data_IF_063634787706
#
_entry.id   IF_063634787706
#
_cell.length_a   1.000
_cell.length_b   1.000
_cell.length_c   1.000
_cell.angle_alpha   90.00
_cell.angle_beta   90.00
_cell.angle_gamma   90.00
#
_symmetry.space_group_name_H-M   'P 1'
#
loop_
_entity.id
_entity.type
_entity.pdbx_description
1 polymer ?
#
# COMPACT_ATOMS: atom_id res chain seq x y z
N UNK A 1 15.96 0.41 -0.74
CA UNK A 1 16.29 1.18 -1.82
C UNK A 1 16.09 2.58 -2.39
N UNK A 2 16.17 3.82 -1.91
CA UNK A 2 16.10 4.82 -1.86
C UNK A 2 15.85 5.65 -3.64
N UNK A 3 14.68 6.12 -3.68
CA UNK A 3 14.40 6.33 -5.45
C UNK A 3 14.97 7.83 -5.09
N UNK A 4 14.76 9.12 -6.43
CA UNK A 4 14.41 10.28 -6.06
C UNK A 4 13.15 10.58 -5.83
N UNK A 5 12.38 11.47 -5.17
CA UNK A 5 10.82 11.64 -4.21
C UNK A 5 9.79 11.75 -5.17
N UNK A 6 10.94 12.68 -6.25
CA UNK A 6 10.27 13.23 -8.02
C UNK A 6 9.70 12.03 -8.60
N UNK A 7 9.97 10.46 -8.44
CA UNK A 7 9.72 9.59 -9.12
C UNK A 7 8.28 9.39 -8.59
N UNK A 8 7.75 9.24 -7.54
CA UNK A 8 6.36 9.02 -7.02
C UNK A 8 5.41 10.45 -7.17
N UNK A 9 5.97 11.82 -7.27
CA UNK A 9 5.32 12.63 -7.79
C UNK A 9 4.51 12.88 -9.29
N UNK A 10 5.96 12.39 -9.80
CA UNK A 10 5.49 11.93 -11.44
C UNK A 10 4.86 10.88 -11.92
N UNK A 11 4.89 9.80 -11.24
CA UNK A 11 3.78 8.40 -11.27
C UNK A 11 2.45 8.89 -10.80
N UNK A 12 2.34 9.59 -9.79
CA UNK A 12 0.75 10.35 -9.47
C UNK A 12 0.76 10.89 -10.62
N UNK A 13 1.09 12.02 -11.18
CA UNK A 13 0.45 12.97 -11.83
C UNK A 13 0.57 12.31 -13.39
N UNK A 14 1.08 10.95 -13.94
CA UNK A 14 0.71 10.63 -14.90
C UNK A 14 -0.38 9.92 -14.69
N UNK A 15 -0.62 9.19 -13.40
CA UNK A 15 -1.79 8.61 -13.11
C UNK A 15 -3.27 9.36 -12.95
N UNK A 16 -3.57 10.79 -12.59
CA UNK A 16 -4.12 11.52 -12.92
C UNK A 16 -4.75 12.36 -14.07
N UNK A 17 -3.44 12.56 -14.87
CA UNK A 17 -3.42 12.64 -16.57
C UNK A 17 -4.95 11.46 -16.69
N UNK A 18 -4.35 9.93 -16.96
CA UNK A 18 -4.59 9.19 -17.05
C UNK A 18 -6.41 9.28 -16.96
N UNK A 19 -6.39 9.45 -15.47
CA UNK A 19 -8.29 9.13 -14.76
C UNK A 19 -8.42 10.77 -15.55
N UNK A 20 -7.87 11.71 -15.85
CA UNK A 20 -8.58 12.84 -15.79
C UNK A 20 -9.00 12.93 -17.53
N UNK A 21 -8.17 12.01 -18.31
CA UNK A 21 -8.36 12.00 -19.92
C UNK A 21 -10.05 11.13 -20.20
N UNK A 22 -9.91 9.83 -18.62
CA UNK A 22 -10.92 9.02 -18.83
C UNK A 22 -12.20 9.44 -18.58
N UNK A 23 -12.25 10.51 -18.19
CA UNK A 23 -13.50 11.20 -17.59
C UNK A 23 -13.86 12.39 -18.34
N UNK A 24 -13.33 12.90 -19.63
CA UNK A 24 -13.22 13.35 -20.63
C UNK A 24 -13.02 15.18 -20.37
N UNK A 25 -12.19 15.19 -19.38
CA UNK A 25 -11.82 16.82 -19.14
C UNK A 25 -11.10 17.11 -20.02
N UNK A 26 -10.61 18.35 -20.42
CA UNK A 26 -9.68 18.86 -21.63
C UNK A 26 -8.24 18.77 -21.21
N UNK A 27 -7.31 19.17 -21.80
CA UNK A 27 -5.96 18.95 -21.56
C UNK A 27 -5.79 20.06 -20.76
N UNK A 28 -6.03 21.83 -20.57
CA UNK A 28 -6.11 22.61 -19.75
C UNK A 28 -7.02 22.28 -18.20
N UNK A 29 -8.18 21.58 -18.43
CA UNK A 29 -8.63 21.07 -17.04
C UNK A 29 -7.57 19.76 -16.35
N UNK A 30 -6.86 19.29 -17.36
CA UNK A 30 -6.15 18.14 -16.61
C UNK A 30 -4.96 18.55 -16.02
N UNK A 31 -4.41 19.80 -17.19
CA UNK A 31 -3.19 20.73 -16.42
C UNK A 31 -2.92 21.58 -15.36
N UNK A 32 -4.78 21.72 -14.95
CA UNK A 32 -5.29 22.40 -13.40
C UNK A 32 -5.41 21.53 -12.30
N UNK A 33 -5.87 19.89 -12.76
CA UNK A 33 -5.72 19.00 -11.86
C UNK A 33 -4.41 18.67 -11.25
N UNK A 34 -3.33 18.66 -12.58
CA UNK A 34 -2.12 18.45 -12.24
C UNK A 34 -1.57 19.28 -11.27
N UNK A 35 -1.43 20.70 -11.67
CA UNK A 35 -1.00 21.61 -10.91
C UNK A 35 -1.60 21.86 -9.23
N UNK A 36 -2.70 21.83 -8.73
CA UNK A 36 -3.14 21.66 -7.93
C UNK A 36 -2.61 20.56 -6.89
N UNK A 37 -2.49 19.47 -7.60
CA UNK A 37 -2.21 18.39 -6.92
C UNK A 37 -0.53 18.66 -6.50
N UNK A 38 0.10 19.15 -7.46
CA UNK A 38 1.87 19.56 -7.11
C UNK A 38 1.90 20.85 -6.15
N UNK A 39 1.10 21.97 -6.32
CA UNK A 39 1.14 23.27 -5.40
C UNK A 39 0.52 22.62 -3.79
N UNK A 40 -0.35 21.65 -3.93
CA UNK A 40 -1.00 21.04 -2.54
C UNK A 40 0.53 19.95 -1.87
N UNK A 41 0.81 19.92 -2.53
CA UNK A 41 1.88 18.82 -2.15
C UNK A 41 3.25 19.50 -1.46
N UNK A 42 3.41 20.45 -2.19
CA UNK A 42 4.80 21.43 -2.17
C UNK A 42 4.67 22.46 -1.14
N UNK A 43 3.16 22.72 -0.64
CA UNK A 43 2.64 23.31 0.31
C UNK A 43 2.65 22.57 1.96
N UNK A 44 2.25 21.55 1.71
CA UNK A 44 2.16 20.39 2.62
C UNK A 44 3.66 20.23 3.30
N UNK A 45 4.45 20.14 2.46
CA UNK A 45 5.91 19.43 2.93
C UNK A 45 6.27 20.68 3.23
N UNK A 46 6.44 21.93 2.87
CA UNK A 46 7.03 23.37 3.62
C UNK A 46 6.25 23.56 4.90
N UNK A 47 4.89 22.75 5.31
CA UNK A 47 4.29 23.18 6.87
C UNK A 47 5.25 21.78 7.56
N UNK A 48 5.48 20.68 7.02
CA UNK A 48 5.92 20.03 8.21
C UNK A 48 7.87 20.35 7.88
N UNK A 49 7.94 21.57 7.03
CA UNK A 49 9.65 21.73 7.57
C UNK A 49 9.07 22.68 9.13
N UNK A 50 8.10 23.49 8.95
CA UNK A 50 7.73 24.61 9.86
C UNK A 50 7.22 23.58 11.57
N UNK A 51 6.29 22.92 10.93
CA UNK A 51 6.00 22.38 12.35
C UNK A 51 6.40 20.61 12.15
N UNK A 52 6.62 20.01 13.48
CA UNK A 52 6.53 19.04 13.35
C UNK A 52 5.67 18.20 14.24
N UNK A 53 4.69 18.05 12.79
CA UNK A 53 3.33 17.75 12.79
C UNK A 53 3.02 16.05 12.06
N UNK A 54 3.86 15.45 13.11
CA UNK A 54 3.81 13.62 13.06
C UNK A 54 2.90 12.87 13.20
N UNK A 55 1.66 13.68 13.41
CA UNK A 55 0.16 13.52 13.80
C UNK A 55 -0.58 13.91 12.21
N UNK A 56 -0.22 14.32 11.64
CA UNK A 56 -0.87 14.86 10.52
C UNK A 56 -1.94 13.58 9.74
N UNK A 57 -3.04 14.09 9.77
CA UNK A 57 -3.95 12.73 8.98
C UNK A 57 -5.20 13.35 8.32
N UNK A 58 -5.72 13.02 7.60
CA UNK A 58 -7.35 13.79 7.14
C UNK A 58 -7.90 12.46 7.75
N UNK A 59 -9.09 13.10 8.43
CA UNK A 59 -9.66 12.81 9.22
C UNK A 59 -11.51 13.79 9.14
N UNK A 60 -12.59 13.35 9.48
CA UNK A 60 -13.54 13.93 9.18
C UNK A 60 -13.95 15.13 9.67
N UNK A 61 -12.71 16.01 10.64
CA UNK A 61 -12.67 17.48 11.35
C UNK A 61 -12.28 18.05 9.92
N UNK A 62 -11.04 17.40 9.19
CA UNK A 62 -10.31 18.49 8.28
C UNK A 62 -10.61 17.97 6.80
N UNK A 63 -11.51 17.50 5.90
CA UNK A 63 -11.90 16.50 5.24
C UNK A 63 -13.34 17.44 4.71
N UNK A 64 -13.69 17.31 3.61
CA UNK A 64 -15.04 17.71 2.42
C UNK A 64 -15.29 16.89 1.75
N UNK A 65 -16.18 16.70 1.08
CA UNK A 65 -16.65 15.91 -0.22
C UNK A 65 -16.24 14.61 -0.09
N UNK A 66 -16.18 14.01 -1.39
CA UNK A 66 -15.51 12.81 -1.65
C UNK A 66 -15.33 12.01 -0.44
N UNK A 67 -13.73 12.88 0.11
CA UNK A 67 -13.03 12.23 1.09
C UNK A 67 -13.54 11.65 2.64
N UNK A 68 -14.42 13.00 3.17
CA UNK A 68 -15.64 12.77 4.15
C UNK A 68 -16.20 12.11 4.36
N UNK A 69 -17.14 11.45 2.64
CA UNK A 69 -18.00 10.78 2.44
C UNK A 69 -17.13 9.55 2.46
N UNK A 70 -16.27 8.97 1.90
CA UNK A 70 -15.34 7.85 2.13
C UNK A 70 -14.77 7.64 3.82
N UNK A 71 -14.67 8.57 4.51
CA UNK A 71 -13.69 8.18 5.92
C UNK A 71 -15.50 7.90 6.79
N UNK A 72 -16.51 8.75 6.32
CA UNK A 72 -17.72 7.89 7.20
C UNK A 72 -18.32 6.86 6.96
N UNK A 73 -18.15 6.23 5.60
CA UNK A 73 -18.70 5.09 5.05
C UNK A 73 -17.80 4.04 5.62
N UNK A 74 -16.24 4.20 5.96
CA UNK A 74 -15.18 2.98 5.89
C UNK A 74 -15.51 3.02 7.81
N UNK A 75 -15.62 4.55 8.37
CA UNK A 75 -15.75 4.32 9.91
C UNK A 75 -16.89 3.23 10.14
N UNK A 76 -18.02 3.02 9.74
CA UNK A 76 -19.52 2.12 10.22
C UNK A 76 -19.43 0.40 9.54
N UNK A 77 -18.72 0.63 8.97
CA UNK A 77 -17.78 -0.58 8.19
C UNK A 77 -17.47 -1.52 9.72
N UNK A 78 -18.44 -3.00 9.44
CA UNK A 78 -17.99 -3.74 10.62
C UNK A 78 -17.04 -5.01 10.44
N UNK A 79 -16.22 -5.23 11.75
CA UNK A 79 -15.47 -6.79 11.47
C UNK A 79 -16.06 -7.35 11.52
N UNK A 80 -17.20 -7.96 12.08
CA UNK A 80 -17.82 -9.11 11.91
C UNK A 80 -18.95 -9.24 10.70
N UNK A 81 -19.06 -7.95 10.12
CA UNK A 81 -19.53 -8.57 8.46
C UNK A 81 -18.95 -8.37 7.53
N UNK A 82 -17.56 -8.13 7.31
CA UNK A 82 -16.11 -8.32 6.78
C UNK A 82 -15.73 -9.89 6.75
N UNK A 83 -15.70 -10.35 8.05
CA UNK A 83 -15.48 -11.68 8.26
C UNK A 83 -16.75 -12.48 7.52
N UNK A 84 -18.07 -11.84 7.69
CA UNK A 84 -18.82 -13.23 6.98
C UNK A 84 -18.86 -12.62 5.82
N UNK A 85 -18.37 -11.83 5.13
CA UNK A 85 -17.93 -11.81 3.51
C UNK A 85 -17.18 -12.75 3.43
N UNK A 86 -16.23 -12.95 3.86
CA UNK A 86 -15.10 -14.17 3.38
C UNK A 86 -15.14 -15.56 3.92
N UNK A 87 -16.16 -15.70 5.13
CA UNK A 87 -15.91 -17.06 6.15
C UNK A 87 -17.32 -17.50 6.23
N UNK A 88 -17.49 -18.72 6.32
CA UNK A 88 -18.94 -19.40 6.84
C UNK A 88 -18.64 -20.14 8.18
N UNK A 89 -19.79 -20.21 8.89
CA UNK A 89 -19.33 -21.12 10.15
C UNK A 89 -19.69 -22.64 9.62
N UNK A 90 -18.80 -23.59 9.61
CA UNK A 90 -18.80 -25.34 9.48
C UNK A 90 -18.71 -25.62 10.58
N UNK A 91 -19.07 -26.90 11.15
CA UNK A 91 -18.91 -27.62 12.45
C UNK A 91 -17.97 -26.45 13.92
N UNK A 92 -18.94 -25.82 13.87
CA UNK A 92 -18.88 -24.48 14.97
C UNK A 92 -17.22 -23.66 14.86
N UNK A 93 -16.80 -23.49 13.90
CA UNK A 93 -15.36 -23.23 13.42
C UNK A 93 -16.20 -22.31 12.34
N UNK A 94 -14.82 -20.75 11.93
CA UNK A 94 -15.25 -20.13 10.80
C UNK A 94 -14.32 -20.83 9.73
N UNK A 95 -14.64 -21.09 8.51
CA UNK A 95 -14.24 -21.63 7.21
C UNK A 95 -13.82 -20.64 6.40
N UNK A 96 -13.02 -20.09 5.58
CA UNK A 96 -12.92 -19.38 4.24
C UNK A 96 -13.96 -19.88 3.42
N UNK A 97 -15.10 -19.04 2.67
CA UNK A 97 -15.89 -19.31 1.50
C UNK A 97 -14.86 -19.39 -0.06
N UNK A 98 -14.65 -20.81 -0.26
CA UNK A 98 -14.22 -21.48 -1.76
C UNK A 98 -14.71 -20.46 -2.39
N UNK A 99 -14.04 -20.26 -3.67
CA UNK A 99 -14.35 -20.27 -4.89
C UNK A 99 -13.39 -20.28 -5.90
N UNK A 100 -14.01 -19.56 -7.38
CA UNK A 100 -12.74 -20.18 -8.19
C UNK A 100 -11.29 -19.30 -7.88
N UNK A 101 -11.38 -18.37 -7.04
CA UNK A 101 -9.98 -17.73 -6.46
C UNK A 101 -9.63 -17.86 -5.44
N UNK A 102 -10.79 -18.74 -4.49
CA UNK A 102 -10.18 -19.43 -3.18
C UNK A 102 -10.32 -20.78 -3.13
N UNK A 103 -9.28 -21.54 -3.24
CA UNK A 103 -9.07 -22.76 -3.02
C UNK A 103 -8.16 -23.62 -1.74
N UNK A 104 -8.56 -24.89 -1.74
CA UNK A 104 -8.20 -25.50 -0.94
C UNK A 104 -6.73 -25.53 -1.31
N UNK A 105 -5.52 -25.59 -0.25
CA UNK A 105 -3.75 -26.45 -0.35
C UNK A 105 -4.01 -27.90 -0.36
N UNK A 106 -2.99 -28.15 -1.05
CA UNK A 106 -2.21 -29.36 -0.17
C UNK A 106 -1.85 -29.74 1.35
N UNK A 107 -1.38 -30.83 1.42
CA UNK A 107 -1.44 -30.78 3.37
C UNK A 107 0.59 -30.06 2.40
N UNK A 108 1.13 -30.28 2.39
CA UNK A 108 2.52 -30.18 2.19
C UNK A 108 2.85 -28.55 2.38
N UNK A 109 2.19 -27.86 1.42
CA UNK A 109 1.75 -26.64 1.19
C UNK A 109 1.22 -26.01 2.74
N UNK A 110 0.15 -26.45 3.15
CA UNK A 110 -0.10 -26.24 4.22
C UNK A 110 0.57 -26.50 5.56
N UNK A 111 1.78 -27.04 5.95
CA UNK A 111 2.98 -27.76 7.08
C UNK A 111 3.65 -26.28 6.41
N UNK A 112 4.01 -25.93 5.20
CA UNK A 112 5.12 -24.80 4.79
C UNK A 112 4.27 -23.59 5.31
N UNK A 113 3.40 -23.38 5.28
CA UNK A 113 2.58 -22.25 5.34
C UNK A 113 2.47 -21.81 7.16
N UNK A 114 2.16 -22.74 7.84
CA UNK A 114 1.83 -23.07 9.48
C UNK A 114 3.62 -22.74 9.90
N UNK A 115 4.21 -23.47 9.59
CA UNK A 115 6.17 -23.12 10.09
C UNK A 115 6.19 -21.86 9.33
N UNK A 116 5.94 -21.41 8.12
CA UNK A 116 5.89 -19.45 7.87
C UNK A 116 5.27 -19.17 8.79
N UNK A 117 3.97 -19.47 9.37
CA UNK A 117 3.23 -18.45 10.07
C UNK A 117 3.60 -18.36 11.70
N UNK A 118 4.57 -19.45 12.21
CA UNK A 118 5.42 -19.07 13.63
C UNK A 118 6.40 -18.38 13.65
N UNK A 119 7.05 -18.14 12.54
CA UNK A 119 8.31 -17.09 12.05
C UNK A 119 7.74 -16.14 11.99
N UNK A 120 6.31 -15.92 11.06
CA UNK A 120 5.47 -14.54 11.23
C UNK A 120 5.77 -13.94 12.03
N UNK A 121 4.54 -14.72 13.27
CA UNK A 121 4.71 -13.87 14.41
C UNK A 121 5.62 -13.64 15.45
N UNK A 122 7.10 -14.61 15.31
CA UNK A 122 7.90 -13.60 15.94
C UNK A 122 8.23 -12.47 15.32
N UNK A 123 8.06 -11.96 14.35
CA UNK A 123 8.35 -10.56 13.54
C UNK A 123 7.19 -9.58 13.79
N UNK A 124 6.20 -9.91 14.15
CA UNK A 124 5.49 -8.63 14.76
C UNK A 124 5.66 -8.23 15.97
N UNK A 125 5.58 -6.91 16.16
CA UNK A 125 6.21 -6.13 17.45
C UNK A 125 5.02 -6.94 18.61
N UNK A 126 5.66 -6.66 19.92
CA UNK A 126 4.91 -7.54 20.98
C UNK A 126 3.94 -6.65 21.49
N UNK A 127 4.21 -5.23 21.94
CA UNK A 127 3.37 -4.21 22.19
C UNK A 127 1.61 -4.34 20.79
N UNK A 128 2.32 -5.15 19.97
CA UNK A 128 1.03 -4.87 18.43
C UNK A 128 0.41 -6.42 18.75
N UNK A 129 0.52 -7.11 19.81
CA UNK A 129 0.13 -8.42 19.70
C UNK A 129 -0.65 -8.41 21.05
N UNK A 130 -2.06 -8.54 20.66
CA UNK A 130 -3.40 -8.63 21.76
C UNK A 130 -2.98 -9.21 22.71
N UNK A 131 -3.12 -9.25 24.05
CA UNK A 131 -3.06 -10.03 25.35
C UNK A 131 -4.37 -10.63 25.33
N UNK A 132 -4.37 -11.73 25.10
CA UNK A 132 -5.64 -13.24 25.66
C UNK A 132 -5.00 -14.25 24.58
N UNK A 133 -4.67 -15.37 25.12
CA UNK A 133 -5.27 -16.11 26.20
C UNK A 133 -4.52 -16.42 27.38
N UNK A 134 -4.96 -16.63 28.57
CA UNK A 134 -4.31 -16.85 29.87
C UNK A 134 -2.40 -17.26 29.96
N UNK A 135 -1.91 -16.47 31.10
CA UNK A 135 -0.55 -17.43 31.80
C UNK A 135 0.55 -17.73 30.48
N UNK A 136 0.64 -16.76 29.88
CA UNK A 136 2.42 -16.20 29.17
C UNK A 136 2.29 -17.59 28.06
N UNK A 137 1.84 -17.82 27.71
CA UNK A 137 1.48 -18.44 26.01
C UNK A 137 0.40 -18.22 24.75
N UNK A 138 1.43 -17.36 23.70
CA UNK A 138 0.43 -16.95 22.44
C UNK A 138 0.22 -17.70 22.15
N UNK A 139 -0.41 -19.01 22.09
CA UNK A 139 -0.67 -19.97 20.89
C UNK A 139 -1.95 -19.62 20.29
N UNK A 140 -1.56 -18.95 18.43
CA UNK A 140 -2.40 -18.43 18.05
C UNK A 140 -3.12 -19.98 17.31
N UNK A 141 -4.19 -20.14 17.72
CA UNK A 141 -5.06 -21.59 16.68
C UNK A 141 -5.10 -20.88 15.22
N UNK A 142 -4.63 -21.13 14.65
CA UNK A 142 -4.92 -21.27 12.99
C UNK A 142 -6.08 -22.04 12.46
N UNK A 143 -6.88 -21.61 12.18
CA UNK A 143 -8.53 -22.50 12.06
C UNK A 143 -8.88 -22.85 10.17
N UNK A 144 -7.79 -22.09 9.85
CA UNK A 144 -8.26 -22.35 8.18
C UNK A 144 -6.96 -21.92 7.29
N UNK A 145 -6.58 -22.45 5.68
CA UNK A 145 -5.62 -22.00 5.35
C UNK A 145 -6.12 -22.05 4.20
N UNK A 146 -6.05 -20.85 3.14
CA UNK A 146 -6.39 -21.16 1.71
C UNK A 146 -5.28 -20.76 0.83
N UNK A 147 -5.47 -20.87 -0.71
CA UNK A 147 -5.07 -19.97 -1.81
C UNK A 147 -5.86 -19.02 -2.14
N UNK A 148 -4.91 -18.09 -2.35
CA UNK A 148 -6.02 -17.42 -2.89
C UNK A 148 -5.22 -16.43 -4.37
N UNK A 149 -5.92 -16.74 -5.58
CA UNK A 149 -5.55 -15.96 -6.89
C UNK A 149 -6.00 -14.69 -7.22
N UNK A 150 -4.99 -13.78 -7.35
CA UNK A 150 -5.45 -12.38 -7.77
C UNK A 150 -5.29 -11.85 -8.94
N UNK A 151 -6.73 -11.68 -9.52
CA UNK A 151 -6.92 -10.96 -10.77
C UNK A 151 -6.35 -9.94 -11.09
N UNK A 152 -5.41 -9.12 -10.40
CA UNK A 152 -4.84 -7.80 -10.97
C UNK A 152 -3.57 -7.80 -11.19
N UNK A 153 -3.34 -7.05 -12.55
CA UNK A 153 -2.37 -6.68 -13.10
C UNK A 153 -0.79 -6.51 -12.65
N UNK A 154 -0.87 -6.40 -11.70
CA UNK A 154 0.49 -6.66 -10.91
C UNK A 154 0.99 -7.62 -10.08
N UNK A 155 -0.24 -9.09 -9.87
CA UNK A 155 0.17 -9.68 -9.37
C UNK A 155 -0.53 -10.70 -10.34
N UNK A 156 -1.18 -10.86 -11.35
CA UNK A 156 -1.44 -11.93 -12.55
C UNK A 156 -0.55 -12.98 -12.12
N UNK A 157 -1.04 -14.00 -12.02
CA UNK A 157 -0.53 -15.90 -12.13
C UNK A 157 0.07 -15.85 -10.53
N UNK A 158 -0.13 -14.47 -9.77
CA UNK A 158 0.90 -15.19 -7.96
C UNK A 158 0.00 -15.88 -7.44
N UNK A 159 -0.33 -16.04 -6.54
CA UNK A 159 -0.76 -16.60 -5.22
C UNK A 159 -0.37 -16.11 -4.77
N UNK A 160 -1.10 -15.85 -3.37
CA UNK A 160 -1.05 -15.15 -1.99
C UNK A 160 -1.57 -16.36 -1.14
N UNK A 161 -1.18 -16.55 0.37
CA UNK A 161 -2.42 -17.35 1.06
C UNK A 161 -3.13 -16.70 1.90
N UNK A 162 -4.67 -16.93 2.53
CA UNK A 162 -5.15 -16.48 3.87
C UNK A 162 -5.04 -17.52 4.28
N UNK A 163 -4.43 -16.41 6.09
CA UNK A 163 -4.75 -17.23 7.29
C UNK A 163 -5.75 -16.51 8.29
N UNK A 164 -6.79 -18.08 8.44
CA UNK A 164 -7.75 -17.43 9.39
C UNK A 164 -7.44 -17.98 10.85
N UNK A 165 -6.89 -16.98 11.92
CA UNK A 165 -6.76 -17.12 12.91
C UNK A 165 -8.11 -17.01 14.34
N UNK A 166 -7.46 -17.36 15.13
CA UNK A 166 -8.65 -17.19 16.38
C UNK A 166 -8.24 -16.11 17.27
N UNK A 167 -9.35 -15.33 17.74
CA UNK A 167 -9.21 -14.19 18.12
C UNK A 167 -8.35 -14.11 19.65
N UNK A 168 -8.49 -12.97 20.42
CA UNK A 168 -8.43 -13.12 21.32
C UNK A 168 -9.00 -13.27 22.33
N UNK A 169 -10.33 -14.04 21.93
CA UNK A 169 -11.43 -14.54 22.66
C UNK A 169 -12.11 -15.78 21.52
N UNK A 170 -12.66 -17.01 22.22
CA UNK A 170 -13.42 -18.12 21.17
C UNK A 170 -14.44 -17.66 20.71
N UNK A 171 -14.61 -15.97 20.92
CA UNK A 171 -15.64 -15.41 19.90
C UNK A 171 -15.45 -15.63 18.92
N UNK A 172 -16.16 -15.93 17.88
CA UNK A 172 -15.98 -15.90 16.19
C UNK A 172 -15.98 -14.77 15.80
N UNK A 173 -16.60 -14.06 16.60
CA UNK A 173 -16.81 -12.50 15.85
C UNK A 173 -15.72 -11.68 15.62
N UNK A 174 -14.33 -12.08 16.77
CA UNK A 174 -13.13 -11.80 16.83
C UNK A 174 -11.85 -12.56 16.08
N UNK A 175 -12.31 -13.47 15.25
CA UNK A 175 -11.49 -14.38 14.36
C UNK A 175 -10.88 -13.28 13.53
N UNK A 176 -9.78 -13.33 13.03
CA UNK A 176 -8.60 -12.23 12.64
C UNK A 176 -8.57 -13.00 11.31
N UNK A 177 -8.37 -12.50 9.94
CA UNK A 177 -7.98 -13.12 8.46
C UNK A 177 -6.53 -12.12 8.25
N UNK A 178 -5.58 -12.66 7.92
CA UNK A 178 -4.24 -12.80 7.74
C UNK A 178 -4.38 -12.42 6.30
N UNK A 179 -3.07 -12.14 5.51
CA UNK A 179 -3.14 -11.98 4.06
C UNK A 179 -1.26 -12.64 3.99
N UNK A 180 -1.04 -13.50 3.56
CA UNK A 180 0.72 -13.26 3.57
C UNK A 180 0.91 -13.87 1.74
N UNK A 181 1.33 -12.30 1.46
CA UNK A 181 1.94 -12.15 0.15
C UNK A 181 3.70 -12.18 -0.24
N UNK A 182 3.93 -13.46 -1.06
CA UNK A 182 5.14 -13.33 -2.06
C UNK A 182 5.86 -11.92 -1.99
N UNK A 183 6.81 -11.54 -1.51
CA UNK A 183 7.14 -10.18 -1.96
C UNK A 183 7.83 -10.06 -2.96
N UNK A 184 8.05 -9.14 -4.28
CA UNK A 184 9.01 -8.88 -4.68
C UNK A 184 10.24 -8.17 -4.35
N UNK A 185 10.94 -8.05 -5.29
CA UNK A 185 12.01 -7.59 -5.99
C UNK A 185 11.61 -5.76 -5.75
N UNK A 186 12.05 -4.97 -5.23
CA UNK A 186 11.79 -3.43 -5.47
C UNK A 186 12.48 -3.14 -7.07
N UNK A 187 11.02 -2.48 -7.99
CA UNK A 187 11.48 -1.78 -9.14
C UNK A 187 12.68 -0.93 -9.47
N UNK A 188 13.13 -0.51 -8.32
CA UNK A 188 13.49 0.86 -7.97
C UNK A 188 15.50 0.12 -8.14
N UNK A 189 15.58 -1.33 -7.58
CA UNK A 189 16.64 -2.49 -7.68
C UNK A 189 17.04 -2.47 -8.94
N UNK A 190 16.40 -2.30 -9.97
CA UNK A 190 16.70 -2.36 -11.63
C UNK A 190 17.55 -1.37 -12.06
N UNK A 191 17.28 -0.19 -11.41
CA UNK A 191 17.70 1.38 -12.27
C UNK A 191 18.96 1.48 -11.16
N UNK A 192 18.33 2.07 -9.70
CA UNK A 192 19.26 2.17 -8.96
C UNK A 192 20.14 1.00 -8.25
N UNK A 193 21.23 0.94 -7.89
CA UNK A 193 22.40 0.48 -7.63
C UNK A 193 22.85 0.69 -5.92
N UNK A 194 22.59 0.20 -5.03
CA UNK A 194 22.95 0.98 -4.01
C UNK A 194 23.20 -0.49 -2.49
N UNK A 195 24.71 -1.10 -2.77
CA UNK A 195 25.21 -2.08 -2.22
C UNK A 195 24.87 -2.17 -0.75
N UNK A 196 24.73 -0.96 -0.50
CA UNK A 196 24.77 -0.36 1.74
C UNK A 196 23.49 -1.20 1.46
N UNK A 197 22.22 -0.74 1.15
CA UNK A 197 20.95 -1.27 0.74
C UNK A 197 20.52 -2.87 0.51
N UNK A 198 20.76 -3.14 -0.29
CA UNK A 198 20.92 -4.76 -0.64
C UNK A 198 21.79 -5.67 0.47
N UNK A 199 23.02 -4.85 0.62
CA UNK A 199 22.99 -6.02 2.39
C UNK A 199 22.50 -5.72 3.11
N UNK A 200 21.63 -4.43 3.87
CA UNK A 200 21.07 -4.30 4.92
C UNK A 200 19.71 -5.58 4.93
N UNK A 201 19.14 -5.49 3.67
CA UNK A 201 17.88 -6.34 4.06
C UNK A 201 18.46 -7.90 3.67
N UNK A 202 18.01 -8.30 4.64
CA UNK A 202 17.76 -9.73 4.44
C UNK A 202 17.16 -10.79 3.19
N UNK A 203 15.67 -9.86 3.00
CA UNK A 203 15.00 -10.59 1.68
C UNK A 203 13.78 -9.08 1.61
N UNK A 204 13.28 -9.60 0.24
CA UNK A 204 12.17 -8.13 0.00
C UNK A 204 10.81 -8.55 0.58
N UNK A 205 10.41 -9.25 2.02
CA UNK A 205 9.62 -9.15 2.72
C UNK A 205 9.52 -8.40 3.95
N UNK A 206 10.56 -8.60 4.97
CA UNK A 206 11.49 -7.48 5.16
C UNK A 206 11.86 -6.07 5.51
N UNK A 207 12.16 -5.97 3.60
CA UNK A 207 12.31 -4.91 3.42
C UNK A 207 10.81 -4.17 3.32
N UNK A 208 10.02 -4.59 2.49
CA UNK A 208 8.40 -4.60 2.46
C UNK A 208 7.73 -4.09 3.37
N UNK A 209 7.97 -4.60 4.60
CA UNK A 209 7.71 -4.79 6.13
C UNK A 209 8.10 -2.86 6.64
N UNK A 210 9.64 -3.09 6.80
CA UNK A 210 10.50 -1.88 7.46
C UNK A 210 10.26 -0.66 6.63
N UNK A 211 9.95 -0.63 5.10
CA UNK A 211 9.57 0.69 4.65
C UNK A 211 7.88 0.97 4.95
N UNK A 212 7.07 0.10 5.11
CA UNK A 212 6.09 0.33 5.59
C UNK A 212 5.99 1.28 7.14
N UNK A 213 6.33 0.89 8.14
CA UNK A 213 6.50 1.11 9.31
C UNK A 213 7.47 2.56 9.13
N UNK A 214 8.77 2.53 8.10
CA UNK A 214 9.04 4.10 8.23
C UNK A 214 8.30 4.66 7.41
N UNK A 215 7.59 4.07 6.36
CA UNK A 215 6.68 5.85 5.62
C UNK A 215 5.02 5.66 6.46
N UNK A 216 4.83 5.14 7.35
CA UNK A 216 3.08 5.19 7.49
C UNK A 216 3.34 5.61 8.91
N UNK A 217 2.59 6.75 9.09
CA UNK A 217 2.32 7.31 10.74
C UNK A 217 1.22 6.47 12.00
N UNK A 218 1.00 5.03 10.71
CA UNK A 218 0.05 4.22 11.86
C UNK A 218 0.06 3.11 10.60
N UNK A 219 0.76 1.99 11.15
CA UNK A 219 0.99 0.76 10.53
C UNK A 219 -0.06 0.00 10.86
N UNK A 220 -0.35 -1.50 10.43
CA UNK A 220 -1.53 -2.34 11.25
C UNK A 220 -0.75 -2.99 11.90
N UNK A 221 -1.69 -3.33 12.65
CA UNK A 221 -1.02 -4.18 13.74
C UNK A 221 -0.21 -5.59 13.39
N UNK A 222 -0.75 -6.47 12.62
CA UNK A 222 -0.43 -7.82 12.25
C UNK A 222 0.58 -7.62 10.97
N UNK A 223 0.94 -6.17 10.82
CA UNK A 223 2.27 -6.00 9.51
C UNK A 223 3.13 -6.59 10.34
N UNK A 224 3.81 -7.95 9.54
CA UNK A 224 5.05 -8.87 9.90
C UNK A 224 5.68 -9.44 8.34
N UNK A 225 6.59 -10.42 8.61
CA UNK A 225 7.26 -10.83 7.50
C UNK A 225 7.66 -12.29 7.79
N UNK A 226 7.60 -13.21 7.15
CA UNK A 226 8.22 -14.43 7.08
C UNK A 226 8.91 -15.01 5.48
N UNK A 227 9.33 -16.15 5.82
CA UNK A 227 9.08 -16.88 4.13
C UNK A 227 8.68 -18.28 3.91
N UNK A 228 8.31 -18.68 2.82
CA UNK A 228 7.60 -20.24 2.93
C UNK A 228 9.13 -20.47 1.92
N UNK A 229 9.68 -21.57 2.65
CA UNK A 229 10.84 -22.12 1.80
C UNK A 229 11.93 -20.95 1.79
N UNK A 230 11.91 -20.68 0.21
CA UNK A 230 12.99 -19.61 0.31
C UNK A 230 12.74 -18.47 -0.40
N UNK A 231 11.37 -18.47 -0.35
CA UNK A 231 10.18 -17.30 -0.99
C UNK A 231 10.00 -16.05 0.22
N UNK A 232 10.78 -15.10 -0.03
CA UNK A 232 9.84 -14.22 0.97
C UNK A 232 8.51 -13.52 0.88
N UNK A 233 7.80 -13.40 2.34
CA UNK A 233 6.65 -12.72 2.27
C UNK A 233 6.30 -11.57 2.94
N UNK A 234 5.71 -10.78 2.97
CA UNK A 234 4.82 -10.09 4.06
C UNK A 234 3.55 -10.67 4.27
N UNK A 235 3.19 -10.18 5.45
CA UNK A 235 2.05 -10.98 6.28
C UNK A 235 0.88 -9.69 6.81
N UNK A 236 0.34 -9.60 6.43
CA UNK A 236 -0.73 -8.03 7.08
C UNK A 236 -2.59 -8.79 7.39
N UNK A 237 -2.92 -7.93 7.92
CA UNK A 237 -4.30 -8.05 8.36
C UNK A 237 -5.07 -7.53 6.82
N UNK A 238 -6.40 -8.38 6.84
CA UNK A 238 -7.51 -7.74 5.82
C UNK A 238 -8.38 -7.33 6.52
N UNK A 239 -8.65 -6.31 7.05
CA UNK A 239 -9.15 -4.74 7.72
C UNK A 239 -10.92 -4.91 6.86
N UNK A 240 -11.87 -4.52 7.86
CA UNK A 240 -12.88 -3.51 7.05
C UNK A 240 -13.27 -2.46 7.35
N UNK A 241 -11.20 -1.60 7.66
CA UNK A 241 -11.11 0.05 8.36
C UNK A 241 -10.74 0.27 6.85
N UNK A 242 -10.25 -0.85 5.95
CA UNK A 242 -9.40 -0.29 4.99
C UNK A 242 -10.17 -0.54 3.52
N UNK A 243 -10.31 0.91 2.51
CA UNK A 243 -10.61 1.03 1.45
C UNK A 243 -9.98 2.00 0.64
N UNK A 244 -10.15 1.60 -0.41
CA UNK A 244 -9.79 1.98 -1.96
C UNK A 244 -11.02 3.57 -1.81
N UNK A 245 -10.42 5.08 -2.61
CA UNK A 245 -11.12 5.80 -3.11
C UNK A 245 -11.95 5.09 -4.67
N UNK A 246 -13.12 4.96 -5.09
CA UNK A 246 -14.16 4.78 -5.73
C UNK A 246 -13.90 6.23 -7.05
N UNK A 247 -13.29 5.78 -7.92
CA UNK A 247 -13.14 7.15 -8.84
C UNK A 247 -14.65 7.38 -9.91
N UNK A 248 -15.18 5.94 -9.85
CA UNK A 248 -16.75 6.29 -10.61
C UNK A 248 -16.96 7.03 -10.32
N UNK A 249 -17.35 7.28 -8.90
CA UNK A 249 -18.35 8.43 -8.74
C UNK A 249 -18.07 9.34 -8.54
N UNK A 250 -16.54 9.99 -9.20
CA UNK A 250 -15.76 11.27 -8.75
C UNK A 250 -15.65 12.16 -10.32
N UNK A 251 -16.83 12.67 -10.70
CA UNK A 251 -16.96 12.88 -12.37
C UNK A 251 -16.91 14.08 -12.50
N UNK A 252 -17.22 15.43 -11.68
CA UNK A 252 -17.25 16.69 -11.31
C UNK A 252 -15.63 17.04 -11.46
N UNK A 253 -15.59 18.14 -11.86
CA UNK A 253 -13.79 19.15 -12.22
C UNK A 253 -13.67 19.20 -10.66
N UNK A 254 -14.70 20.12 -9.94
CA UNK A 254 -14.87 20.75 -8.58
C UNK A 254 -14.16 19.12 -7.42
N UNK A 255 -15.29 18.16 -7.74
CA UNK A 255 -14.75 17.26 -6.83
C UNK A 255 -13.61 16.72 -6.59
N UNK A 256 -12.64 16.42 -8.18
CA UNK A 256 -11.80 16.43 -8.80
C UNK A 256 -10.48 17.19 -8.45
N UNK A 257 -10.67 18.06 -8.35
CA UNK A 257 -9.92 19.22 -7.80
C UNK A 257 -9.41 19.10 -6.08
N UNK A 258 -10.64 18.77 -5.36
CA UNK A 258 -11.26 18.87 -4.43
C UNK A 258 -9.99 17.61 -3.50
N UNK A 259 -10.51 16.19 -3.91
CA UNK A 259 -10.00 15.14 -4.09
C UNK A 259 -8.11 15.12 -4.58
N UNK A 260 -7.88 16.16 -5.67
CA UNK A 260 -6.21 15.79 -5.94
C UNK A 260 -5.67 16.64 -4.93
N UNK A 261 -5.97 17.76 -4.50
CA UNK A 261 -5.44 18.56 -3.10
C UNK A 261 -4.96 17.92 -2.69
N UNK A 262 -6.25 17.00 -1.65
CA UNK A 262 -5.97 15.97 -0.84
C UNK A 262 -5.02 14.52 -0.74
N UNK A 263 -4.53 14.76 -1.79
CA UNK A 263 -3.93 13.09 -2.75
C UNK A 263 -2.34 13.56 -2.63
N UNK A 264 -2.45 15.53 -3.14
CA UNK A 264 -0.79 15.91 -2.70
C UNK A 264 -0.44 15.97 -0.89
N UNK A 265 -1.67 16.52 -0.50
CA UNK A 265 -0.99 16.61 1.15
C UNK A 265 -0.55 15.26 1.71
N UNK A 266 -1.39 13.71 1.14
CA UNK A 266 -1.02 13.34 1.31
C UNK A 266 -0.04 12.12 1.22
N UNK A 267 0.70 12.20 -0.03
CA UNK A 267 1.87 12.46 -0.70
C UNK A 267 3.13 12.89 0.07
N UNK A 268 2.57 13.86 0.23
CA UNK A 268 3.77 14.65 1.27
C UNK A 268 3.76 14.05 2.31
N UNK A 269 2.68 13.74 3.21
CA UNK A 269 2.67 13.09 4.52
C UNK A 269 3.58 12.01 4.29
N UNK A 270 3.44 10.92 3.61
CA UNK A 270 4.44 9.75 3.27
C UNK A 270 5.77 9.95 2.94
N UNK A 271 5.96 10.92 2.21
CA UNK A 271 7.50 11.87 2.30
C UNK A 271 7.91 12.06 3.68
N UNK A 272 7.41 13.28 4.11
CA UNK A 272 7.87 13.84 4.93
C UNK A 272 7.88 13.07 6.80
N UNK A 273 6.66 12.43 7.36
CA UNK A 273 6.72 11.73 8.37
C UNK A 273 7.59 10.24 8.72
N UNK A 274 8.86 10.05 8.15
CA UNK A 274 8.94 8.59 7.52
C UNK A 274 9.67 8.32 9.26
N UNK A 275 9.67 9.34 10.09
CA UNK A 275 10.67 8.56 11.30
C UNK A 275 9.81 8.83 12.42
N UNK A 276 8.29 8.79 12.63
CA UNK A 276 8.04 9.20 14.66
C UNK A 276 7.68 7.93 14.35
N UNK A 277 7.44 6.59 13.86
CA UNK A 277 7.26 5.70 14.36
C UNK A 277 8.31 4.97 14.10
N UNK A 278 9.11 4.66 13.62
CA UNK A 278 10.57 4.11 13.79
C UNK A 278 11.22 4.09 15.64
N UNK A 279 10.53 5.19 16.15
CA UNK A 279 10.98 5.28 17.84
C UNK A 279 10.32 4.39 18.45
N UNK A 280 9.07 3.64 18.31
CA UNK A 280 7.97 2.78 18.74
C UNK A 280 8.24 1.53 17.87
N UNK A 281 8.74 1.21 16.79
CA UNK A 281 9.50 -0.06 16.59
C UNK A 281 10.08 -0.36 17.25
N UNK A 282 9.85 -1.82 17.60
CA UNK A 282 10.60 -3.01 18.58
C UNK A 282 12.29 -2.86 18.31
N UNK A 283 13.34 -2.74 18.66
CA UNK A 283 14.40 -2.71 19.07
C UNK A 283 14.85 -3.92 17.84
N UNK A 284 14.34 -4.53 17.69
CA UNK A 284 14.10 -5.79 17.01
C UNK A 284 13.80 -5.74 15.13
N UNK A 285 13.08 -4.83 15.05
CA UNK A 285 12.39 -4.31 14.15
C UNK A 285 13.61 -3.05 13.80
N UNK A 286 14.73 -3.03 13.35
CA UNK A 286 15.75 -2.02 13.19
C UNK A 286 15.02 -0.87 12.15
N UNK A 287 15.33 0.23 12.72
CA UNK A 287 14.98 1.58 12.11
C UNK A 287 16.09 1.66 11.14
N UNK A 288 15.67 1.67 9.60
CA UNK A 288 16.48 1.69 8.63
C UNK A 288 17.93 2.97 8.86
N UNK A 289 18.87 2.30 9.04
CA UNK A 289 19.92 3.09 9.79
C UNK A 289 19.84 4.97 9.15
N UNK A 290 20.62 5.44 9.83
CA UNK A 290 20.94 6.95 9.90
C UNK A 290 21.69 7.53 8.74
N UNK A 291 22.15 6.58 8.15
CA UNK A 291 23.22 6.24 6.91
C UNK A 291 22.29 6.03 5.78
N UNK A 292 21.32 5.74 5.67
CA UNK A 292 20.35 5.28 4.48
C UNK A 292 19.16 6.18 4.46
N UNK A 293 18.41 6.70 4.77
CA UNK A 293 17.44 7.45 4.99
C UNK A 293 17.97 8.85 5.79
N UNK A 294 17.59 10.13 5.99
CA UNK A 294 17.84 11.63 6.03
C UNK A 294 16.64 11.64 7.11
N UNK A 295 17.38 12.09 8.42
CA UNK A 295 16.16 12.13 9.45
C UNK A 295 15.27 13.22 9.43
N UNK A 296 15.44 14.06 8.24
CA UNK A 296 14.15 15.05 8.16
C UNK A 296 14.00 15.28 6.59
N UNK A 297 13.75 14.84 6.05
CA UNK A 297 13.16 14.66 4.36
C UNK A 297 12.38 15.41 4.26
N UNK A 298 11.68 16.37 5.12
CA UNK A 298 10.86 17.27 4.43
C UNK A 298 12.01 18.16 4.42
N UNK A 299 13.03 18.37 5.13
CA UNK A 299 14.18 19.43 4.74
C UNK A 299 14.98 19.21 3.46
N UNK A 300 15.43 18.06 3.24
CA UNK A 300 15.90 17.27 2.53
C UNK A 300 15.06 17.70 0.90
N UNK A 301 13.66 17.73 0.76
CA UNK A 301 13.01 18.00 0.11
C UNK A 301 12.89 19.34 -0.55
N UNK A 302 12.78 20.04 0.63
CA UNK A 302 12.62 21.89 0.78
C UNK A 302 13.75 22.25 0.24
N UNK A 303 14.93 21.75 0.68
CA UNK A 303 16.33 22.30 0.42
C UNK A 303 16.41 21.94 -1.29
N UNK A 304 16.07 21.09 -1.77
CA UNK A 304 16.38 20.66 -3.35
C UNK A 304 15.47 21.13 -4.16
N UNK A 305 14.55 22.18 -3.88
CA UNK A 305 13.16 22.56 -4.11
C UNK A 305 13.59 24.25 -3.80
N UNK A 306 13.53 24.93 -2.91
CA UNK A 306 13.63 26.19 -2.82
C UNK A 306 14.44 27.22 -3.52
N UNK A 307 13.08 28.33 -3.81
CA UNK A 307 13.76 29.16 -4.70
C UNK A 307 13.25 28.96 -6.37
N UNK A 308 12.80 27.48 -6.35
CA UNK A 308 12.67 26.76 -7.96
C UNK A 308 10.73 26.49 -7.59
N UNK A 309 10.80 26.94 -6.96
CA UNK A 309 9.18 26.28 -6.68
C UNK A 309 7.96 26.09 -7.97
N UNK A 310 8.37 27.44 -8.63
CA UNK A 310 7.63 27.43 -9.77
C UNK A 310 8.16 26.50 -10.86
N UNK A 311 9.13 26.65 -10.96
CA UNK A 311 9.82 25.58 -12.11
C UNK A 311 9.86 24.06 -11.60
N UNK A 312 9.81 23.71 -10.54
CA UNK A 312 9.43 22.53 -9.87
C UNK A 312 8.15 22.01 -10.51
N UNK A 313 6.83 22.90 -9.93
CA UNK A 313 6.04 23.04 -10.41
C UNK A 313 5.69 22.86 -11.78
N UNK A 314 5.80 23.53 -12.90
CA UNK A 314 6.34 23.21 -14.17
C UNK A 314 6.65 22.30 -14.67
N UNK A 315 7.95 21.42 -14.46
CA UNK A 315 8.21 20.49 -15.07
C UNK A 315 7.33 18.84 -14.32
N UNK A 316 6.86 19.12 -13.32
CA UNK A 316 6.27 17.96 -12.62
C UNK A 316 4.93 17.95 -13.61
N UNK A 317 4.03 18.62 -13.77
CA UNK A 317 3.46 18.97 -14.50
C UNK A 317 3.31 18.75 -15.90
N UNK A 318 4.40 19.67 -16.88
CA UNK A 318 4.88 19.10 -17.76
C UNK A 318 5.33 17.36 -17.81
N UNK A 319 5.81 16.87 -16.92
CA UNK A 319 5.79 15.63 -16.94
C UNK A 319 4.60 14.82 -17.00
N UNK A 320 3.86 15.06 -15.83
CA UNK A 320 2.29 14.13 -16.42
C UNK A 320 1.41 14.49 -17.57
N UNK A 321 1.44 15.90 -18.19
CA UNK A 321 1.23 15.88 -19.61
C UNK A 321 1.75 14.86 -20.36
N UNK A 322 2.68 15.23 -21.07
CA UNK A 322 3.60 14.21 -21.61
C UNK A 322 3.90 12.64 -21.29
N UNK A 323 3.59 12.33 -20.41
CA UNK A 323 3.78 10.99 -20.28
C UNK A 323 2.71 10.32 -19.81
N UNK A 324 1.72 11.11 -19.55
CA UNK A 324 0.35 10.31 -19.73
C UNK A 324 0.01 10.31 -21.11
N UNK A 325 0.29 11.48 -21.87
CA UNK A 325 -0.75 11.65 -23.48
C UNK A 325 0.86 10.33 -23.92
N UNK A 326 1.99 10.05 -23.62
CA UNK A 326 2.47 8.70 -23.79
C UNK A 326 2.40 7.38 -23.60
N UNK A 327 1.91 7.29 -22.38
CA UNK A 327 0.92 6.20 -22.13
C UNK A 327 -0.30 5.86 -22.57
N UNK A 328 -0.93 6.92 -23.17
CA UNK A 328 -1.72 6.37 -23.93
C UNK A 328 -1.65 6.39 -25.04
N UNK A 329 -1.18 6.70 -25.97
CA UNK A 329 -0.56 6.26 -27.23
C UNK A 329 -0.14 4.55 -26.84
N UNK A 330 0.79 4.73 -26.37
CA UNK A 330 1.34 3.45 -26.31
C UNK A 330 0.30 2.08 -25.85
N UNK A 331 -0.88 2.86 -25.12
CA UNK A 331 -1.74 1.64 -25.03
C UNK A 331 -2.76 1.32 -26.18
N UNK A 332 -2.81 2.45 -26.95
CA UNK A 332 -3.63 2.32 -28.25
C UNK A 332 -2.86 1.57 -29.08
N UNK A 333 -1.58 1.65 -29.46
CA UNK A 333 -0.96 1.21 -29.75
C UNK A 333 -0.70 -0.43 -29.74
N UNK A 334 -0.30 -1.01 -28.40
CA UNK A 334 -0.48 -2.17 -27.87
C UNK A 334 -1.91 -2.89 -27.91
N UNK A 335 -2.97 -2.02 -27.92
CA UNK A 335 -4.41 -2.80 -28.42
C UNK A 335 -4.50 -3.10 -29.66
N UNK A 336 -3.93 -2.56 -30.34
CA UNK A 336 -4.15 -2.39 -31.90
C UNK A 336 -3.23 -3.44 -32.34
N UNK A 337 -2.13 -3.75 -31.95
CA UNK A 337 -1.02 -4.72 -32.32
C UNK A 337 -1.98 -6.32 -31.42
N UNK A 338 -2.24 -6.11 -30.40
CA UNK A 338 -2.77 -6.88 -29.84
C UNK A 338 -4.14 -7.76 -30.82
N UNK A 339 -4.98 -7.03 -31.21
CA UNK A 339 -6.38 -7.27 -31.68
C UNK A 339 -5.93 -7.38 -33.31
N UNK A 340 -4.54 -7.52 -33.83
CA UNK A 340 -4.25 -7.99 -35.12
C UNK A 340 -3.36 -8.88 -35.28
N UNK A 341 -3.05 -9.35 -33.80
CA UNK A 341 -1.97 -10.69 -33.69
C UNK A 341 -0.72 -10.30 -34.06
N UNK A 342 -0.20 -9.05 -33.74
CA UNK A 342 1.17 -8.40 -34.38
C UNK A 342 1.95 -8.67 -32.60
N UNK A 343 1.50 -9.73 -31.66
CA UNK A 343 2.21 -9.50 -30.50
C UNK A 343 3.01 -11.10 -30.29
N UNK A 344 3.81 -11.43 -30.44
CA UNK A 344 4.28 -12.65 -30.33
C UNK A 344 4.02 -13.64 -29.34
N UNK A 345 3.74 -14.62 -28.96
CA UNK A 345 3.42 -15.54 -28.33
C UNK A 345 1.71 -15.25 -27.50
N UNK A 346 1.40 -14.38 -28.03
CA UNK A 346 0.09 -13.93 -27.81
C UNK A 346 -1.57 -14.85 -28.56
N UNK A 347 -0.40 -15.75 -29.74
CA UNK A 347 -2.03 -16.20 -31.03
C UNK A 347 -2.68 -17.46 -30.29
N UNK A 348 -2.79 -17.63 -28.94
CA UNK A 348 -3.50 -18.54 -28.59
C UNK A 348 -4.00 -18.50 -26.91
N UNK A 349 -5.12 -17.63 -27.14
CA UNK A 349 -5.70 -17.52 -25.83
C UNK A 349 -7.38 -17.14 -26.34
#
# INVERSE_FOLDING_TARGET
>A
YCGPFTWDVKRLLASLYLIGHSKGFSDREIEEILRICVESYLKKVYEFCKQKNDYFALTLKNTSGKIKKLLNETRIKSHVAHLDSMTNIENYDRRFIRSKIVQDIDDTTRTDILNAFETYIKSVPESKKTSGYSEGRKDYKVKDVVARSSPGVGSAGKISYSILIEGPTETLENDIILYMKPAQKSAISYVIRNPELENYFKHDGLRTVLCSYAMQASTPKWLGYTSIGSIPCLVDEVTAHAEDLDWDDINEFNDVIEVVGYLGQATAKIHCVADSDCKSTPNDVACLPFSIIPRQVEKTIRDAIRGNDQEFINEMVEFGMVYGALVQRDHKLFFELFRNKHIPGFEEQ
#
